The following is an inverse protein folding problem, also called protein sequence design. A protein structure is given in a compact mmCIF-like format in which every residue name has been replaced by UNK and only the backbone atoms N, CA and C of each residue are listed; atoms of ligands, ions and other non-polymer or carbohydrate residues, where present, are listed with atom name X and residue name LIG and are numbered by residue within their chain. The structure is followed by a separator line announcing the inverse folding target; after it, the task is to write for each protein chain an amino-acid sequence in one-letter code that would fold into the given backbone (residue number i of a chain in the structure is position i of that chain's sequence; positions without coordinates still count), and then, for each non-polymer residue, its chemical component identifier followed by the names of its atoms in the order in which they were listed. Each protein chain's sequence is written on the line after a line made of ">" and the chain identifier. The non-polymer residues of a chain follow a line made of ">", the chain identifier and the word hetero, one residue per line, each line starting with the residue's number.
data_IF_451164598721
#
_entry.id   IF_451164598721
#
_cell.length_a   1.000
_cell.length_b   1.000
_cell.length_c   1.000
_cell.angle_alpha   90.00
_cell.angle_beta   90.00
_cell.angle_gamma   90.00
#
_symmetry.space_group_name_H-M   'P 1'
#
loop_
_entity.id
_entity.type
_entity.pdbx_description
1 polymer ?
#
# COMPACT_ATOMS: atom_id res chain seq x y z
N UNK A 1 -12.81 4.07 50.12
CA UNK A 1 -13.11 3.85 48.78
C UNK A 1 -12.39 4.16 47.50
N UNK A 2 -11.40 3.70 47.42
CA UNK A 2 -10.17 3.73 46.27
C UNK A 2 -11.14 3.77 45.59
N UNK A 3 -10.63 5.29 44.87
CA UNK A 3 -11.82 5.34 43.07
C UNK A 3 -9.99 5.09 42.03
N UNK A 4 -10.06 4.23 41.07
CA UNK A 4 -8.96 3.56 40.47
C UNK A 4 -8.78 4.89 39.61
N UNK A 5 -7.82 5.54 39.02
CA UNK A 5 -7.50 6.27 38.18
C UNK A 5 -7.73 5.70 36.31
N UNK A 6 -8.13 6.45 35.78
CA UNK A 6 -8.02 5.34 34.43
C UNK A 6 -6.82 5.78 33.38
N UNK A 7 -6.50 4.22 33.02
CA UNK A 7 -4.98 4.17 32.17
C UNK A 7 -5.31 5.44 30.74
N UNK A 8 -4.46 6.10 31.13
CA UNK A 8 -4.30 6.94 29.72
C UNK A 8 -3.87 6.06 28.50
N UNK A 9 -3.88 5.69 27.50
CA UNK A 9 -4.12 5.58 26.36
C UNK A 9 -3.06 6.79 25.54
N UNK A 10 -1.94 6.64 25.82
CA UNK A 10 -0.82 7.71 25.01
C UNK A 10 -0.53 6.89 24.04
N UNK A 11 -1.10 7.08 22.20
CA UNK A 11 -0.51 6.70 21.50
C UNK A 11 1.26 7.09 21.27
N UNK A 12 2.04 5.97 21.57
CA UNK A 12 3.06 6.30 21.06
C UNK A 12 4.03 6.26 19.60
N UNK A 13 4.17 7.69 19.14
CA UNK A 13 4.55 7.47 17.47
C UNK A 13 5.29 6.33 17.49
N UNK A 14 5.53 5.83 16.15
CA UNK A 14 5.77 4.56 15.43
C UNK A 14 7.12 5.68 14.80
N UNK A 15 8.28 5.12 15.06
CA UNK A 15 9.17 5.75 13.57
C UNK A 15 9.43 4.84 12.54
N UNK A 16 9.28 5.28 11.26
CA UNK A 16 9.28 3.96 10.26
C UNK A 16 10.57 4.92 9.46
N UNK A 17 11.12 3.63 8.34
CA UNK A 17 12.26 3.94 8.16
C UNK A 17 11.47 3.84 6.31
N UNK A 18 11.92 4.85 5.05
CA UNK A 18 11.23 4.77 4.45
C UNK A 18 12.34 4.83 3.07
N UNK A 19 12.76 4.21 2.13
CA UNK A 19 13.51 4.26 1.13
C UNK A 19 12.90 4.48 -0.68
N UNK A 20 13.03 5.01 -1.25
CA UNK A 20 13.16 5.36 -2.87
C UNK A 20 13.82 5.20 -3.86
N UNK A 21 13.47 4.36 -4.73
CA UNK A 21 14.49 4.67 -6.03
C UNK A 21 13.71 4.80 -6.98
N UNK A 22 14.05 6.18 -7.73
CA UNK A 22 13.65 6.27 -8.95
C UNK A 22 14.47 5.91 -10.21
N UNK A 23 13.58 5.61 -11.43
CA UNK A 23 14.09 5.29 -12.58
C UNK A 23 14.53 6.94 -13.31
N UNK A 24 15.08 6.79 -14.36
CA UNK A 24 15.96 7.55 -14.93
C UNK A 24 14.76 9.01 -15.65
N UNK A 25 13.47 8.52 -15.75
CA UNK A 25 12.72 9.42 -16.35
C UNK A 25 12.19 10.16 -15.03
N UNK A 26 11.81 9.60 -13.90
CA UNK A 26 11.69 10.11 -12.47
C UNK A 26 10.92 9.53 -12.07
N UNK A 27 10.21 8.32 -12.63
CA UNK A 27 9.52 7.84 -12.28
C UNK A 27 9.72 6.53 -10.71
N UNK A 28 8.53 6.55 -9.80
CA UNK A 28 9.10 5.48 -8.58
C UNK A 28 8.93 4.46 -9.45
N UNK A 29 10.25 3.26 -8.91
CA UNK A 29 10.83 2.25 -9.39
C UNK A 29 10.52 1.59 -8.28
N UNK A 30 11.08 1.69 -7.14
CA UNK A 30 11.15 1.02 -5.93
C UNK A 30 10.87 1.68 -4.24
N UNK A 31 10.75 1.30 -3.91
CA UNK A 31 10.49 1.49 -2.44
C UNK A 31 10.32 1.12 -1.37
N UNK A 32 11.47 0.58 0.01
CA UNK A 32 11.44 -0.10 0.88
C UNK A 32 10.68 1.34 2.08
N UNK A 33 9.88 0.28 2.83
CA UNK A 33 8.92 0.88 3.84
C UNK A 33 8.91 -0.06 5.09
N UNK A 34 9.57 0.32 6.21
CA UNK A 34 9.48 -1.04 7.28
C UNK A 34 9.56 -2.01 6.78
N UNK A 35 11.07 -2.42 6.01
CA UNK A 35 11.55 -3.39 5.48
C UNK A 35 10.46 -4.57 4.47
N UNK A 36 9.36 -3.83 3.87
CA UNK A 36 8.86 -4.29 2.40
C UNK A 36 9.08 -3.97 1.82
N UNK A 37 9.31 -4.11 0.56
CA UNK A 37 10.08 -4.06 -0.53
C UNK A 37 8.80 -3.82 -1.71
N UNK A 38 8.42 -2.35 -2.21
CA UNK A 38 7.35 -2.58 -3.22
C UNK A 38 8.18 -2.04 -4.64
N UNK A 39 7.74 -2.98 -5.64
CA UNK A 39 8.17 -2.71 -7.03
C UNK A 39 6.99 -1.95 -7.58
N UNK A 40 7.13 -1.21 -8.67
CA UNK A 40 6.27 0.12 -9.05
C UNK A 40 6.37 -0.01 -10.10
N UNK A 41 6.48 -1.42 -11.78
CA UNK A 41 6.44 -0.89 -12.91
C UNK A 41 5.38 -0.66 -13.70
N UNK A 42 5.21 0.73 -13.55
CA UNK A 42 4.64 1.78 -14.29
C UNK A 42 3.25 1.73 -13.65
N UNK A 43 1.90 2.07 -14.43
CA UNK A 43 1.20 2.42 -14.05
C UNK A 43 0.40 1.03 -13.99
N UNK A 44 0.58 -0.27 -14.24
CA UNK A 44 -0.15 -1.37 -14.24
C UNK A 44 -0.15 -2.13 -13.29
N UNK A 45 0.54 -2.27 -12.19
CA UNK A 45 0.44 -3.36 -11.14
C UNK A 45 1.41 -2.54 -9.93
N UNK A 46 1.29 -2.72 -8.70
CA UNK A 46 3.09 -2.97 -8.36
C UNK A 46 2.62 -4.43 -7.38
N UNK A 47 4.11 -4.14 -7.00
CA UNK A 47 4.72 -5.27 -6.17
C UNK A 47 5.09 -5.45 -5.14
N UNK A 48 4.51 -5.96 -3.84
CA UNK A 48 4.68 -5.58 -2.65
C UNK A 48 5.39 -7.30 -2.45
N UNK A 49 6.40 -6.82 -1.69
CA UNK A 49 6.91 -8.41 -1.04
C UNK A 49 7.52 -8.18 0.86
N UNK A 50 7.02 -9.21 1.21
CA UNK A 50 6.93 -8.98 2.75
C UNK A 50 7.88 -9.99 3.09
N UNK A 51 9.00 -10.56 3.34
CA UNK A 51 9.58 -11.95 3.73
C UNK A 51 9.19 -13.03 2.32
N UNK A 52 8.66 -13.94 2.81
CA UNK A 52 7.35 -14.41 1.71
C UNK A 52 6.59 -14.43 1.43
N UNK A 53 5.59 -13.26 1.84
CA UNK A 53 4.87 -13.13 1.26
C UNK A 53 5.21 -11.83 -0.10
N UNK A 54 4.08 -12.19 -1.37
CA UNK A 54 3.83 -11.64 -2.24
C UNK A 54 2.71 -10.81 -2.49
N UNK A 55 2.53 -9.54 -2.29
CA UNK A 55 1.00 -9.06 -2.42
C UNK A 55 1.00 -8.38 -3.89
N UNK A 56 0.13 -8.75 -5.16
CA UNK A 56 0.20 -7.80 -6.27
C UNK A 56 -0.97 -7.08 -6.16
N UNK A 57 -0.82 -5.80 -6.26
CA UNK A 57 -2.33 -4.92 -6.70
C UNK A 57 -1.93 -4.31 -8.10
N UNK A 58 -3.07 -4.67 -9.35
CA UNK A 58 -3.44 -4.52 -10.49
C UNK A 58 -4.10 -3.56 -10.43
N UNK A 59 -3.84 -2.60 -10.78
CA UNK A 59 -4.58 -1.02 -11.39
C UNK A 59 -5.35 -1.32 -12.86
N UNK A 60 -7.05 -1.19 -12.74
CA UNK A 60 -7.54 -1.28 -14.44
C UNK A 60 -8.47 -0.03 -14.58
N UNK A 61 -7.53 0.88 -15.52
CA UNK A 61 -7.84 2.05 -15.90
C UNK A 61 -8.58 2.49 -17.26
N UNK A 62 -9.93 3.45 -17.01
CA UNK A 62 -10.37 3.80 -18.30
C UNK A 62 -9.70 5.57 -18.46
N UNK A 63 -9.48 5.55 -19.08
CA UNK A 63 -8.36 6.95 -19.29
C UNK A 63 -7.25 6.91 -17.95
N UNK A 64 -7.10 8.44 -17.63
CA UNK A 64 -6.55 8.64 -16.27
C UNK A 64 -7.07 8.17 -14.88
N UNK A 65 -8.44 7.39 -14.80
CA UNK A 65 -9.37 6.98 -13.61
C UNK A 65 -9.00 5.61 -13.32
N UNK A 66 -8.57 5.37 -12.50
CA UNK A 66 -8.85 4.01 -12.17
C UNK A 66 -10.27 3.15 -11.53
N UNK A 67 -10.85 2.10 -12.18
CA UNK A 67 -12.23 1.96 -11.64
C UNK A 67 -12.27 0.53 -10.76
N UNK A 68 -11.11 -0.39 -11.13
CA UNK A 68 -10.70 -1.31 -10.11
C UNK A 68 -9.76 -1.78 -9.75
N UNK A 69 -9.33 -2.27 -8.84
CA UNK A 69 -7.61 -2.37 -7.99
C UNK A 69 -8.41 -3.85 -7.41
N UNK A 70 -7.56 -5.47 -8.06
CA UNK A 70 -7.11 -6.44 -7.79
C UNK A 70 -5.88 -6.70 -7.15
N UNK A 71 -6.19 -6.99 -5.91
CA UNK A 71 -5.34 -7.39 -4.80
C UNK A 71 -5.19 -8.71 -4.21
N UNK A 72 -3.80 -9.60 -5.00
CA UNK A 72 -3.41 -11.13 -5.16
C UNK A 72 -2.49 -11.05 -4.00
N UNK A 73 -2.79 -11.73 -3.08
CA UNK A 73 -2.15 -12.86 -1.93
C UNK A 73 -2.11 -14.05 -2.10
N UNK A 74 -1.27 -14.57 -1.82
CA UNK A 74 -1.25 -16.51 -1.83
C UNK A 74 -2.40 -16.90 -2.94
N UNK A 75 -3.24 -17.49 -1.98
CA UNK A 75 -4.54 -17.92 -2.71
C UNK A 75 -5.56 -16.99 -2.65
N UNK A 76 -5.87 -16.07 -1.76
CA UNK A 76 -6.16 -14.58 -2.21
C UNK A 76 -6.69 -13.84 -2.90
N UNK A 77 -7.43 -13.64 -3.52
CA UNK A 77 -7.93 -12.65 -4.88
C UNK A 77 -9.01 -11.79 -4.93
N UNK A 78 -9.10 -10.77 -4.47
CA UNK A 78 -10.06 -9.85 -4.13
C UNK A 78 -9.71 -8.67 -5.44
N UNK A 79 -11.27 -8.46 -5.94
CA UNK A 79 -11.60 -7.36 -7.34
C UNK A 79 -12.57 -6.05 -6.19
N UNK A 80 -11.59 -5.23 -5.95
CA UNK A 80 -12.43 -4.11 -5.52
C UNK A 80 -12.83 -2.96 -6.95
N UNK A 81 -14.31 -2.52 -6.79
CA UNK A 81 -14.62 -1.36 -7.79
C UNK A 81 -14.48 -0.21 -7.19
N UNK A 82 -14.05 0.66 -7.69
CA UNK A 82 -14.06 2.01 -7.28
C UNK A 82 -14.91 2.72 -8.46
N UNK A 83 -16.43 2.38 -7.48
CA UNK A 83 -17.83 4.08 -8.03
C UNK A 83 -17.62 5.33 -7.10
N UNK A 84 -16.94 6.04 -8.41
CA UNK A 84 -16.57 7.55 -7.79
C UNK A 84 -18.46 8.52 -8.92
N UNK A 85 -18.35 9.42 -8.10
CA UNK A 85 -18.99 10.29 -8.84
C UNK A 85 -18.27 11.45 -9.84
N UNK A 86 -18.91 12.14 -10.93
CA UNK A 86 -18.35 12.81 -11.60
C UNK A 86 -17.60 14.23 -10.84
N UNK A 87 -16.83 14.26 -9.87
CA UNK A 87 -16.14 15.55 -9.29
C UNK A 87 -14.65 15.55 -8.93
#
# INVERSE_FOLDING_TARGET
>A
MQISSPLSLRATPETGQASYLYDGDGNLARGIVNGVVTFYPGRHYNRAVDGANVTVKKFYTLGSTTVAVRTVQGSTDTLNWILSDCH
#
